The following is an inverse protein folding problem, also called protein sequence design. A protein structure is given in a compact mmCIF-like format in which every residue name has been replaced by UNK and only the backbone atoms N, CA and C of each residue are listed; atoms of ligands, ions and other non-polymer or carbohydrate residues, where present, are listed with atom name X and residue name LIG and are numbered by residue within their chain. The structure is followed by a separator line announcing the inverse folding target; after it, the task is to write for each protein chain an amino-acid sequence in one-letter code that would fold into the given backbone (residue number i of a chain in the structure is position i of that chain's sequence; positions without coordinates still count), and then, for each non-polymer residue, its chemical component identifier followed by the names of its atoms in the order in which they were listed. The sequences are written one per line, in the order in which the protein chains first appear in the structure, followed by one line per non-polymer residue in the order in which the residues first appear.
data_IF_254521393734
#
_entry.id   IF_254521393734
#
_cell.length_a   1.000
_cell.length_b   1.000
_cell.length_c   1.000
_cell.angle_alpha   90.00
_cell.angle_beta   90.00
_cell.angle_gamma   90.00
#
_symmetry.space_group_name_H-M   'P 1'
#
loop_
_entity.id
_entity.type
_entity.pdbx_description
1 polymer ?
#
# COMPACT_ATOMS: atom_id res chain seq x y z
N UNK A 1 24.28 18.04 26.60
CA UNK A 1 24.26 16.85 26.51
C UNK A 1 25.28 16.41 25.72
N UNK A 2 24.06 16.44 24.23
CA UNK A 2 25.86 16.32 22.83
C UNK A 2 26.53 16.83 22.66
N UNK A 3 26.62 18.61 22.73
CA UNK A 3 27.07 19.55 22.96
C UNK A 3 28.71 19.89 24.04
N UNK A 4 28.00 19.19 25.11
CA UNK A 4 29.19 18.69 26.42
C UNK A 4 29.53 17.75 26.24
N UNK A 5 29.85 16.99 25.53
CA UNK A 5 30.33 15.80 25.37
C UNK A 5 29.84 14.37 26.28
N UNK A 6 28.86 14.75 27.16
CA UNK A 6 28.23 13.80 28.04
C UNK A 6 27.15 12.78 27.60
N UNK A 7 26.86 12.37 26.23
CA UNK A 7 26.67 11.43 25.90
C UNK A 7 27.39 9.89 25.65
N UNK A 8 26.69 9.28 26.62
CA UNK A 8 27.25 7.60 26.37
C UNK A 8 26.33 7.21 25.33
N UNK A 9 27.29 6.88 24.54
CA UNK A 9 26.69 5.86 22.99
C UNK A 9 26.96 4.04 23.81
N UNK A 10 25.76 3.81 23.38
CA UNK A 10 25.50 2.08 23.47
C UNK A 10 25.15 1.42 22.33
N UNK A 11 25.74 0.22 22.07
CA UNK A 11 26.15 -0.72 21.06
C UNK A 11 24.64 -1.30 20.66
N UNK A 12 24.29 -1.15 19.16
CA UNK A 12 23.49 -1.84 18.76
C UNK A 12 22.73 -3.13 19.01
N UNK A 13 21.42 -3.83 19.81
CA UNK A 13 21.62 -5.51 19.89
C UNK A 13 21.56 -6.27 18.72
N UNK A 14 22.05 -7.45 18.71
CA UNK A 14 22.63 -8.50 18.17
C UNK A 14 20.98 -8.54 17.35
N UNK A 15 20.81 -9.17 15.84
CA UNK A 15 19.30 -9.45 15.12
C UNK A 15 19.12 -8.29 14.80
N UNK A 16 19.68 -7.21 14.31
CA UNK A 16 19.07 -6.44 13.66
C UNK A 16 18.79 -6.83 11.81
N UNK A 17 17.85 -6.30 11.30
CA UNK A 17 17.76 -6.08 9.88
C UNK A 17 17.65 -4.75 8.85
N UNK A 18 18.30 -5.15 7.54
CA UNK A 18 18.42 -4.37 6.96
C UNK A 18 17.24 -4.08 5.60
N UNK A 19 16.75 -3.43 5.35
CA UNK A 19 16.04 -2.76 4.22
C UNK A 19 16.65 -2.08 3.43
N UNK A 20 16.49 -2.23 2.02
CA UNK A 20 17.41 -1.53 0.95
C UNK A 20 15.82 -0.22 0.51
N UNK A 21 16.47 0.93 -0.21
CA UNK A 21 15.46 1.66 -0.48
C UNK A 21 14.23 0.73 -1.32
N UNK A 22 13.06 1.49 -1.49
CA UNK A 22 12.27 0.62 -2.15
C UNK A 22 12.32 0.43 -3.61
N UNK A 23 12.38 -0.45 -4.54
CA UNK A 23 11.68 0.15 -5.88
C UNK A 23 10.39 -0.13 -6.11
N UNK A 24 10.15 0.33 -7.55
CA UNK A 24 8.86 0.05 -8.05
C UNK A 24 8.35 -1.27 -7.68
N UNK A 25 8.40 -2.33 -7.75
CA UNK A 25 7.75 -3.20 -7.40
C UNK A 25 7.28 -3.45 -5.52
N UNK A 26 8.27 -3.15 -4.61
CA UNK A 26 7.67 -2.54 -3.45
C UNK A 26 6.26 -2.04 -3.55
N UNK A 27 5.82 -1.60 -4.10
CA UNK A 27 4.96 -0.30 -4.33
C UNK A 27 3.40 -1.66 -5.10
N UNK A 28 3.31 -2.80 -5.18
CA UNK A 28 2.30 -3.66 -5.23
C UNK A 28 1.47 -3.89 -4.43
N UNK A 29 0.03 -4.01 -4.86
CA UNK A 29 -0.96 -4.46 -4.00
C UNK A 29 -1.23 -5.81 -4.40
N UNK A 30 -0.77 -6.48 -3.04
CA UNK A 30 -1.51 -8.18 -2.59
C UNK A 30 -2.72 -8.08 -2.47
N UNK A 31 -3.84 -8.63 -3.26
CA UNK A 31 -4.81 -9.13 -3.04
C UNK A 31 -5.49 -9.78 -1.77
N UNK A 32 -4.32 -10.95 -1.29
CA UNK A 32 -4.06 -11.30 -0.46
C UNK A 32 -4.29 -11.02 1.35
N UNK A 33 -3.84 -9.17 0.97
CA UNK A 33 -3.74 -8.67 2.26
C UNK A 33 -5.30 -8.32 2.68
N UNK A 34 -5.22 -7.66 4.21
CA UNK A 34 -6.56 -7.15 4.69
C UNK A 34 -6.89 -6.02 3.90
N UNK A 35 -7.79 -5.51 3.35
CA UNK A 35 -8.14 -4.14 3.28
C UNK A 35 -7.45 -2.85 3.97
N UNK A 36 -7.54 -3.28 5.56
CA UNK A 36 -7.06 -2.21 6.46
C UNK A 36 -5.38 -2.27 6.16
N UNK A 37 -4.48 -3.45 5.95
CA UNK A 37 -3.29 -3.32 5.47
C UNK A 37 -3.02 -2.76 4.09
N UNK A 38 -3.52 -2.80 3.53
CA UNK A 38 -3.82 -2.12 2.08
C UNK A 38 -3.99 -1.02 2.04
N UNK A 39 -4.76 -0.08 2.85
CA UNK A 39 -4.99 0.96 2.68
C UNK A 39 -3.84 1.94 3.59
N UNK A 40 -3.75 1.36 4.77
CA UNK A 40 -2.14 1.60 5.36
C UNK A 40 -1.07 1.98 5.00
N UNK A 41 -0.85 1.01 4.21
CA UNK A 41 0.24 0.78 3.08
C UNK A 41 0.01 2.23 1.84
N UNK A 42 -1.16 2.54 1.23
CA UNK A 42 -1.17 3.33 0.40
C UNK A 42 -0.82 4.68 1.06
N UNK A 43 -1.30 4.63 2.62
CA UNK A 43 -1.38 5.88 3.37
C UNK A 43 -0.20 6.49 3.81
N UNK A 44 0.71 5.52 4.49
CA UNK A 44 1.93 5.80 4.65
C UNK A 44 3.11 5.86 3.66
N UNK A 45 2.90 5.37 2.24
CA UNK A 45 3.85 5.19 1.56
C UNK A 45 3.78 6.52 0.63
N UNK A 46 2.57 7.75 0.54
CA UNK A 46 1.57 8.39 -0.66
C UNK A 46 2.72 9.43 -0.77
N UNK A 47 3.36 10.13 0.65
CA UNK A 47 4.42 10.85 0.10
C UNK A 47 5.73 10.86 -0.79
N UNK A 48 5.79 9.71 -1.40
CA UNK A 48 6.47 9.01 -2.19
C UNK A 48 6.48 8.90 -3.40
N UNK A 49 5.34 9.74 -3.48
CA UNK A 49 4.34 10.04 -5.01
C UNK A 49 4.45 8.61 -5.88
N UNK A 50 4.48 7.67 -5.55
CA UNK A 50 4.72 6.14 -6.98
C UNK A 50 3.44 5.43 -6.90
N UNK A 51 3.05 5.51 -7.79
CA UNK A 51 1.28 4.81 -7.92
C UNK A 51 1.82 3.46 -7.02
N UNK A 52 0.72 2.50 -7.02
CA UNK A 52 0.68 1.23 -6.71
C UNK A 52 -0.10 0.79 -7.74
N UNK A 53 0.39 -0.76 -8.27
CA UNK A 53 0.34 -1.24 -8.83
C UNK A 53 -0.72 -2.74 -8.82
N UNK A 54 -1.33 -3.08 -9.28
CA UNK A 54 -2.31 -4.72 -8.90
C UNK A 54 -2.59 -5.14 -10.07
N UNK A 55 -2.56 -6.67 -9.99
CA UNK A 55 -2.66 -7.09 -11.08
C UNK A 55 -4.33 -8.02 -10.47
N UNK A 56 -5.40 -8.36 -11.39
CA UNK A 56 -6.67 -9.01 -11.20
C UNK A 56 -7.31 -9.01 -12.29
N UNK A 57 -7.61 -10.96 -12.49
CA UNK A 57 -8.27 -11.40 -13.70
C UNK A 57 -7.87 -10.80 -14.52
N UNK A 58 -6.08 -10.95 -14.82
CA UNK A 58 -5.33 -10.83 -16.30
C UNK A 58 -5.57 -9.10 -16.67
N UNK A 59 -6.13 -8.33 -15.70
CA UNK A 59 -6.16 -6.80 -16.13
C UNK A 59 -5.20 -6.27 -15.24
N UNK A 60 -4.33 -5.52 -15.18
CA UNK A 60 -3.27 -4.60 -15.28
C UNK A 60 -4.02 -3.19 -14.36
N UNK A 61 -4.03 -2.68 -13.17
CA UNK A 61 -4.43 -1.53 -12.27
C UNK A 61 -2.87 -0.53 -12.12
N UNK A 62 -3.80 0.80 -12.00
CA UNK A 62 -2.74 1.64 -11.59
C UNK A 62 -3.70 2.62 -10.63
N UNK A 63 -3.26 2.59 -9.49
CA UNK A 63 -3.65 2.90 -8.21
C UNK A 63 -3.22 4.18 -7.88
N UNK A 64 -3.51 5.31 -8.12
CA UNK A 64 -3.20 6.66 -7.93
C UNK A 64 -2.93 7.30 -5.62
N UNK A 65 -4.71 6.48 -5.48
CA UNK A 65 -4.65 7.44 -4.08
C UNK A 65 -5.89 6.82 -3.54
N UNK A 66 -5.48 6.02 -2.21
CA UNK A 66 -6.46 5.32 -1.34
C UNK A 66 -7.28 6.76 -1.01
N UNK A 67 -8.77 6.16 -0.85
CA UNK A 67 -9.86 7.30 -0.43
C UNK A 67 -10.53 6.76 0.80
N UNK A 68 -10.25 5.13 1.32
CA UNK A 68 -10.94 4.87 2.70
C UNK A 68 -11.20 3.37 2.41
N UNK A 69 -11.10 2.53 3.21
CA UNK A 69 -11.36 1.21 3.47
C UNK A 69 -12.85 0.99 4.21
N UNK A 70 -13.19 -0.31 3.86
CA UNK A 70 -14.27 -1.49 4.70
C UNK A 70 -14.28 -2.19 5.31
N UNK A 71 -13.62 -2.79 6.57
CA UNK A 71 -13.24 -4.37 6.85
C UNK A 71 -14.54 -5.44 6.44
N UNK A 72 -15.90 -5.06 5.96
CA UNK A 72 -17.15 -6.17 6.01
C UNK A 72 -17.96 -6.05 4.44
N UNK A 73 -17.12 -5.30 3.44
CA UNK A 73 -17.70 -5.00 2.11
C UNK A 73 -17.36 -6.42 1.26
N UNK A 74 -18.38 -6.73 0.88
CA UNK A 74 -18.62 -7.94 -0.48
C UNK A 74 -18.60 -7.20 -1.35
N UNK A 75 -17.53 -7.81 -2.41
CA UNK A 75 -17.67 -7.47 -4.14
C UNK A 75 -17.64 -8.52 -4.61
N UNK A 76 -18.89 -8.56 -5.89
CA UNK A 76 -18.98 -9.21 -6.90
C UNK A 76 -18.12 -9.48 -7.33
N UNK A 77 -16.96 -8.78 -7.94
CA UNK A 77 -15.51 -8.77 -8.61
C UNK A 77 -14.11 -8.39 -7.47
N UNK A 78 -12.88 -8.85 -7.94
CA UNK A 78 -12.09 -8.53 -7.29
C UNK A 78 -11.99 -6.62 -7.55
N UNK A 79 -11.99 -6.67 -8.59
CA UNK A 79 -12.23 -4.79 -8.94
C UNK A 79 -13.66 -4.45 -9.41
N UNK A 80 -14.40 -3.50 -8.90
CA UNK A 80 -15.00 -2.75 -9.81
C UNK A 80 -14.97 -1.06 -9.90
N UNK A 81 -15.16 -0.30 -11.27
CA UNK A 81 -14.81 0.90 -11.60
C UNK A 81 -16.13 1.64 -11.88
N UNK A 82 -16.93 2.90 -10.71
CA UNK A 82 -17.77 2.96 -11.09
C UNK A 82 -17.73 4.52 -10.24
N UNK A 83 -18.19 5.45 -11.07
CA UNK A 83 -18.40 7.61 -11.22
C UNK A 83 -17.26 7.33 -10.60
N UNK A 84 -15.87 7.03 -11.42
CA UNK A 84 -14.40 7.48 -11.08
C UNK A 84 -14.17 6.51 -10.01
N UNK A 85 -14.51 5.96 -9.22
CA UNK A 85 -13.85 5.46 -7.96
C UNK A 85 -13.50 3.97 -8.54
N UNK A 86 -12.38 3.59 -8.05
CA UNK A 86 -11.75 2.03 -8.00
C UNK A 86 -12.29 1.37 -6.43
N UNK A 87 -13.13 0.13 -6.77
CA UNK A 87 -13.56 -0.53 -5.38
C UNK A 87 -12.21 -2.27 -5.41
N UNK A 88 -11.38 -2.30 -4.80
CA UNK A 88 -10.75 -3.04 -4.90
C UNK A 88 -11.05 -4.30 -3.81
N UNK A 89 -11.42 -5.23 -4.27
CA UNK A 89 -11.65 -6.41 -3.09
C UNK A 89 -10.31 -7.35 -2.36
N UNK A 90 -9.73 -6.77 -1.23
CA UNK A 90 -8.78 -7.36 -0.29
C UNK A 90 -9.46 -9.03 0.33
N UNK A 91 -8.73 -9.54 1.02
CA UNK A 91 -9.30 -10.15 1.96
C UNK A 91 -8.42 -10.17 3.22
N UNK A 92 -9.49 -9.98 4.48
CA UNK A 92 -11.28 -9.30 4.26
C UNK A 92 -11.13 -8.03 3.34
N UNK A 93 -11.93 -7.74 2.75
CA UNK A 93 -13.04 -6.16 3.06
C UNK A 93 -12.47 -5.58 1.91
N UNK A 94 -12.89 -4.65 1.67
CA UNK A 94 -12.55 -3.51 0.10
C UNK A 94 -11.81 -2.24 0.76
N UNK A 95 -11.14 -1.68 -0.69
CA UNK A 95 -10.80 -0.46 -0.59
C UNK A 95 -11.34 0.84 -1.72
N UNK A 96 -11.71 1.63 -1.86
CA UNK A 96 -12.11 2.64 -2.73
C UNK A 96 -11.07 3.59 -2.30
N UNK A 97 -10.49 3.44 -3.87
CA UNK A 97 -9.55 4.22 -4.56
C UNK A 97 -9.60 5.39 -5.83
N UNK A 98 -8.93 6.28 -6.28
CA UNK A 98 -8.83 6.71 -7.42
C UNK A 98 -7.43 5.69 -8.36
N UNK A 99 -7.64 5.44 -9.46
CA UNK A 99 -7.11 4.86 -10.41
C UNK A 99 -8.14 4.23 -11.36
N UNK A 100 -6.73 3.44 -12.64
CA UNK A 100 -7.10 3.47 -14.04
C UNK A 100 -6.98 1.88 -14.11
N UNK A 101 -7.57 1.19 -15.02
CA UNK A 101 -7.01 0.11 -15.90
C UNK A 101 -6.01 1.22 -16.73
N UNK A 102 -5.19 -0.08 -16.78
CA UNK A 102 -3.53 0.32 -17.57
C UNK A 102 -3.89 -0.47 -19.00
N UNK A 103 -3.42 0.26 -20.31
CA UNK A 103 -3.63 -0.17 -21.65
C UNK A 103 -2.78 -1.59 -21.56
N UNK A 104 -3.29 -2.66 -22.20
CA UNK A 104 -2.85 -3.85 -22.43
C UNK A 104 -1.43 -3.94 -22.79
#
# INVERSE_FOLDING_TARGET
ALAAGLSTRTPQPPGGSYQSWPSDADFSLDLAWSARRAYNFMRATAEWGRPYWLTAQGQSWRVARALGWDGGATLSAPVVYQDGILRIRFNPGSVSAIGTASAP
#
